data_IF_172864566316
#
_entry.id   IF_172864566316
#
_cell.length_a   1.000
_cell.length_b   1.000
_cell.length_c   1.000
_cell.angle_alpha   90.00
_cell.angle_beta   90.00
_cell.angle_gamma   90.00
#
_symmetry.space_group_name_H-M   'P 1'
#
loop_
_entity.id
_entity.type
_entity.pdbx_description
1 polymer ?
#
# COMPACT_ATOMS: atom_id res chain seq x y z
N UNK A 1 10.14 26.96 -34.74
CA UNK A 1 8.93 25.96 -34.29
C UNK A 1 9.42 24.65 -33.77
N UNK A 2 9.30 24.44 -31.98
CA UNK A 2 8.63 23.42 -31.34
C UNK A 2 7.82 22.70 -32.13
N UNK A 3 7.43 21.56 -32.34
CA UNK A 3 5.95 20.86 -32.63
C UNK A 3 5.87 20.51 -31.56
N UNK A 4 4.47 20.64 -31.36
CA UNK A 4 3.89 19.90 -30.01
C UNK A 4 4.71 18.59 -29.64
N UNK A 5 5.31 18.02 -28.76
CA UNK A 5 5.42 16.62 -28.46
C UNK A 5 3.84 16.28 -27.92
N UNK A 6 3.89 14.68 -28.81
CA UNK A 6 2.67 13.78 -28.44
C UNK A 6 1.89 14.15 -26.67
N UNK A 7 1.03 14.24 -26.11
CA UNK A 7 0.71 14.40 -24.63
C UNK A 7 1.44 13.04 -24.21
N UNK A 8 2.48 13.08 -23.43
CA UNK A 8 3.11 12.11 -22.52
C UNK A 8 1.74 11.28 -21.56
N UNK A 9 1.43 9.99 -21.60
CA UNK A 9 0.80 9.75 -20.33
C UNK A 9 1.39 10.01 -18.61
N UNK A 10 0.47 10.33 -17.39
CA UNK A 10 0.71 10.84 -16.69
C UNK A 10 0.79 9.60 -15.11
N UNK A 11 1.76 9.82 -14.49
CA UNK A 11 2.07 8.78 -13.31
C UNK A 11 2.14 9.63 -12.58
N UNK A 12 0.85 9.03 -11.65
CA UNK A 12 0.76 10.47 -10.54
C UNK A 12 0.21 10.24 -8.93
N UNK A 13 1.20 10.71 -8.09
CA UNK A 13 1.42 10.23 -6.85
C UNK A 13 0.47 11.25 -5.88
N UNK A 14 -0.31 11.06 -5.23
CA UNK A 14 -0.34 11.96 -3.98
C UNK A 14 0.10 11.16 -2.75
N UNK A 15 0.88 12.25 -2.41
CA UNK A 15 1.69 11.68 -1.03
C UNK A 15 1.82 12.88 -0.29
N UNK A 16 1.58 12.73 1.17
CA UNK A 16 1.22 13.61 2.53
C UNK A 16 1.28 12.99 3.55
N UNK A 17 1.81 13.85 4.37
CA UNK A 17 1.27 13.59 6.13
C UNK A 17 2.57 12.59 6.45
N UNK A 18 2.87 11.45 7.23
CA UNK A 18 3.88 11.16 7.67
C UNK A 18 5.22 10.75 6.90
N UNK A 19 5.99 10.89 7.24
CA UNK A 19 7.19 10.65 6.37
C UNK A 19 7.60 9.17 6.00
N UNK A 20 7.06 7.88 6.58
CA UNK A 20 6.55 6.79 5.96
C UNK A 20 6.10 6.63 5.29
N UNK A 21 4.68 7.66 4.47
CA UNK A 21 4.02 7.70 3.58
C UNK A 21 5.21 8.30 1.99
N UNK A 22 6.33 8.97 2.31
CA UNK A 22 6.79 9.94 1.47
C UNK A 22 8.02 8.65 1.18
N UNK A 23 8.67 8.16 2.24
CA UNK A 23 9.27 6.94 1.98
C UNK A 23 8.78 5.81 1.20
N UNK A 24 7.41 5.75 1.17
CA UNK A 24 7.05 4.38 0.10
C UNK A 24 6.53 5.12 -0.79
N UNK A 25 6.02 6.11 -1.55
CA UNK A 25 5.95 6.97 -2.55
C UNK A 25 7.55 6.73 -3.09
N UNK A 26 8.68 7.43 -2.13
CA UNK A 26 9.97 7.60 -2.67
C UNK A 26 10.50 6.21 -3.43
N UNK A 27 10.36 4.92 -3.13
CA UNK A 27 10.56 3.67 -3.78
C UNK A 27 10.08 2.84 -3.85
N UNK A 28 8.72 3.53 -4.61
CA UNK A 28 7.88 3.16 -5.60
C UNK A 28 8.17 3.75 -6.64
N UNK A 29 8.04 5.12 -6.84
CA UNK A 29 8.98 5.92 -8.08
C UNK A 29 10.26 5.37 -8.49
N UNK A 30 11.32 5.16 -7.48
CA UNK A 30 12.51 4.36 -8.10
C UNK A 30 12.17 3.20 -8.32
N UNK A 31 11.38 2.38 -8.00
CA UNK A 31 10.87 1.22 -8.50
C UNK A 31 10.36 0.69 -10.10
N UNK A 32 9.54 2.27 -10.23
CA UNK A 32 8.94 2.33 -11.52
C UNK A 32 10.38 2.86 -12.62
N UNK A 33 10.86 3.61 -12.27
CA UNK A 33 12.14 3.98 -13.16
C UNK A 33 13.18 3.31 -13.25
N UNK A 34 13.81 2.10 -12.13
CA UNK A 34 14.29 0.56 -12.48
C UNK A 34 13.90 -0.06 -13.16
N UNK A 35 12.42 0.06 -13.59
CA UNK A 35 11.68 -0.70 -14.86
C UNK A 35 11.41 -0.53 -16.20
N UNK A 36 11.74 1.29 -16.16
CA UNK A 36 11.61 1.54 -17.80
C UNK A 36 13.15 1.71 -17.99
N UNK A 37 14.12 1.58 -17.20
CA UNK A 37 15.64 1.59 -18.06
C UNK A 37 15.83 2.94 -18.75
N UNK A 38 16.32 3.05 -20.21
CA UNK A 38 16.28 3.80 -21.14
C UNK A 38 14.66 4.61 -21.43
N UNK A 39 13.65 4.07 -21.47
CA UNK A 39 12.48 4.59 -22.02
C UNK A 39 11.63 5.50 -20.89
N UNK A 40 12.15 5.86 -19.84
CA UNK A 40 12.55 7.28 -18.96
C UNK A 40 11.13 8.41 -19.84
N UNK A 41 11.62 8.87 -20.85
CA UNK A 41 11.06 9.68 -21.54
C UNK A 41 9.48 9.21 -22.26
N UNK A 42 9.16 8.32 -21.92
CA UNK A 42 7.65 7.08 -22.22
C UNK A 42 6.32 8.11 -21.71
N UNK A 43 6.83 8.49 -20.39
CA UNK A 43 5.66 8.85 -19.51
C UNK A 43 6.42 10.29 -18.61
N UNK A 44 5.43 10.69 -17.80
CA UNK A 44 6.04 11.77 -16.43
C UNK A 44 5.04 11.31 -15.68
N UNK A 45 6.23 11.37 -14.45
CA UNK A 45 5.77 11.34 -12.85
C UNK A 45 5.37 12.88 -12.47
N UNK A 46 4.13 12.81 -12.07
CA UNK A 46 4.03 13.79 -10.65
C UNK A 46 3.48 13.50 -9.46
N UNK A 47 4.15 14.44 -8.50
CA UNK A 47 4.11 14.11 -7.24
C UNK A 47 3.70 15.17 -6.39
N UNK A 48 2.10 15.33 -6.39
CA UNK A 48 1.44 15.83 -5.34
C UNK A 48 1.52 15.99 -3.82
N UNK A 49 2.70 16.59 -3.08
CA UNK A 49 2.86 16.35 -1.53
C UNK A 49 2.81 17.81 -1.32
N UNK A 50 2.98 17.43 0.51
CA UNK A 50 3.18 18.35 1.82
C UNK A 50 4.54 18.53 2.19
N UNK A 51 5.35 17.41 1.68
CA UNK A 51 7.04 17.57 1.42
C UNK A 51 7.98 17.22 0.10
N UNK A 52 8.16 18.04 -0.08
CA UNK A 52 8.73 18.23 -1.28
C UNK A 52 10.20 17.63 -1.52
N UNK A 53 11.34 17.71 -0.13
CA UNK A 53 12.45 17.43 -0.10
C UNK A 53 12.43 15.67 -0.48
N UNK A 54 11.95 14.39 0.04
CA UNK A 54 12.19 13.31 -0.41
C UNK A 54 12.12 13.08 -2.44
N UNK A 55 11.86 13.69 -2.87
CA UNK A 55 11.64 13.77 -4.00
C UNK A 55 13.11 14.65 -5.40
N UNK A 56 13.48 15.39 -4.68
CA UNK A 56 13.85 16.33 -4.99
C UNK A 56 15.33 15.98 -6.37
N UNK A 57 15.88 14.39 -6.08
CA UNK A 57 16.58 14.04 -6.73
C UNK A 57 16.10 13.47 -7.85
N UNK A 58 15.19 12.69 -7.69
CA UNK A 58 14.18 12.18 -8.74
C UNK A 58 13.18 13.26 -10.07
N UNK A 59 13.33 12.33 -11.41
CA UNK A 59 12.53 12.81 -11.97
C UNK A 59 11.33 13.14 -12.27
N UNK A 60 11.10 13.63 -11.44
CA UNK A 60 9.36 14.25 -11.10
C UNK A 60 8.83 15.40 -11.42
N UNK A 61 7.80 15.30 -11.32
CA UNK A 61 7.22 16.86 -11.50
C UNK A 61 6.74 17.17 -10.06
N UNK A 62 7.23 17.51 -8.90
CA UNK A 62 6.75 18.38 -7.98
C UNK A 62 5.57 19.33 -8.15
N UNK A 63 4.41 18.77 -7.16
CA UNK A 63 3.17 19.84 -6.82
C UNK A 63 2.89 19.75 -5.45
N UNK A 64 3.47 21.23 -4.92
CA UNK A 64 3.10 21.80 -3.33
C UNK A 64 1.76 21.74 -3.07
N UNK A 65 1.21 20.73 -2.37
CA UNK A 65 -0.07 20.51 -1.44
C UNK A 65 -0.30 21.37 -0.30
N UNK A 66 -0.37 22.40 -0.35
CA UNK A 66 -0.63 23.02 0.65
C UNK A 66 -2.15 22.50 1.62
N UNK A 67 -2.27 22.64 2.97
CA UNK A 67 -3.05 22.53 3.88
C UNK A 67 -4.59 23.09 3.16
N UNK A 68 -4.92 24.33 2.68
CA UNK A 68 -6.36 24.75 2.06
C UNK A 68 -6.29 23.91 0.97
N UNK A 69 -5.82 23.31 0.02
CA UNK A 69 -5.98 22.86 -1.20
C UNK A 69 -6.40 21.63 -0.30
N UNK A 70 -5.64 20.38 0.66
CA UNK A 70 -5.77 19.90 1.20
C UNK A 70 -7.26 19.50 1.85
N UNK A 71 -7.36 20.42 2.14
CA UNK A 71 -9.00 20.55 3.19
C UNK A 71 -10.07 20.57 2.05
N UNK A 72 -9.90 21.53 1.05
CA UNK A 72 -11.03 21.67 -0.17
C UNK A 72 -11.18 20.58 -0.96
N UNK A 73 -10.28 19.49 -1.04
CA UNK A 73 -10.37 18.36 -1.22
C UNK A 73 -10.93 17.34 -0.48
N UNK A 74 -10.85 17.09 0.33
CA UNK A 74 -11.73 16.57 1.55
C UNK A 74 -13.31 17.07 2.07
N UNK A 75 -13.88 18.11 1.65
CA UNK A 75 -14.74 18.63 1.59
C UNK A 75 -15.87 17.71 0.89
N UNK A 76 -17.13 17.91 1.12
CA UNK A 76 -17.44 18.36 2.69
C UNK A 76 -17.14 18.03 3.81
N UNK A 77 -16.90 16.33 4.16
CA UNK A 77 -16.61 15.29 5.61
C UNK A 77 -15.59 15.53 5.87
N UNK A 78 -14.21 16.11 5.47
CA UNK A 78 -12.56 15.69 5.40
C UNK A 78 -12.52 14.17 5.12
N UNK A 79 -13.16 13.97 4.29
CA UNK A 79 -12.83 12.23 3.87
C UNK A 79 -11.48 11.96 3.58
N UNK A 80 -10.06 12.17 3.63
CA UNK A 80 -8.97 12.19 3.41
C UNK A 80 -8.95 11.44 1.66
N UNK A 81 -9.48 10.02 1.44
CA UNK A 81 -9.65 9.47 0.19
C UNK A 81 -10.17 9.95 -0.95
N UNK A 82 -11.03 10.81 -0.56
CA UNK A 82 -11.99 12.16 -1.81
C UNK A 82 -11.10 12.33 -2.35
N UNK A 83 -9.00 13.00 -1.64
CA UNK A 83 -8.49 13.27 -2.61
C UNK A 83 -8.21 12.67 -3.49
N UNK A 84 -8.20 11.43 -3.95
CA UNK A 84 -7.52 10.84 -4.83
C UNK A 84 -8.06 11.00 -6.39
N UNK A 85 -9.31 10.82 -6.04
CA UNK A 85 -10.47 11.36 -7.17
C UNK A 85 -10.80 12.56 -7.85
N UNK A 86 -10.52 13.54 -6.79
CA UNK A 86 -10.00 15.28 -7.35
C UNK A 86 -8.84 15.12 -8.22
N UNK A 87 -7.57 14.78 -7.20
CA UNK A 87 -6.79 15.09 -7.89
C UNK A 87 -6.88 14.37 -9.90
N UNK A 88 -7.30 13.30 -9.44
CA UNK A 88 -7.15 12.52 -10.93
C UNK A 88 -7.93 13.08 -11.85
N UNK A 89 -9.04 13.66 -11.16
CA UNK A 89 -9.87 14.30 -12.26
C UNK A 89 -8.99 15.86 -12.49
N UNK A 90 -8.42 16.41 -11.82
CA UNK A 90 -7.97 17.75 -12.33
C UNK A 90 -6.56 17.42 -13.36
N UNK A 91 -5.95 16.18 -13.12
CA UNK A 91 -4.85 15.92 -14.17
C UNK A 91 -5.64 15.70 -15.54
N UNK A 92 -6.59 15.03 -15.11
CA UNK A 92 -7.11 14.73 -16.38
C UNK A 92 -7.99 15.96 -17.11
N UNK A 93 -7.97 16.86 -16.67
CA UNK A 93 -8.19 17.93 -17.46
C UNK A 93 -7.29 18.89 -18.55
N UNK A 94 -6.00 18.47 -17.78
CA UNK A 94 -4.76 18.74 -18.99
C UNK A 94 -4.01 17.75 -19.58
N UNK A 95 -4.18 16.56 -19.20
CA UNK A 95 -3.81 15.64 -19.85
C UNK A 95 -4.75 14.78 -20.11
N UNK A 96 -4.45 13.83 -21.24
CA UNK A 96 -5.40 12.84 -22.11
C UNK A 96 -5.92 11.80 -21.42
N UNK A 97 -4.37 11.37 -20.19
CA UNK A 97 -4.34 9.93 -19.71
C UNK A 97 -3.95 9.74 -18.53
N UNK A 98 -4.27 9.25 -17.84
CA UNK A 98 -3.33 9.61 -16.64
C UNK A 98 -3.65 8.23 -15.49
N UNK A 99 -2.61 8.11 -14.82
CA UNK A 99 -2.61 6.72 -13.49
C UNK A 99 -2.20 7.38 -12.69
N UNK A 100 -3.15 7.50 -11.64
CA UNK A 100 -3.05 7.63 -9.90
C UNK A 100 -2.60 6.56 -9.17
N UNK A 101 -1.46 6.36 -8.48
CA UNK A 101 -1.15 5.19 -7.60
C UNK A 101 -1.17 5.14 -5.88
N UNK A 102 -0.99 4.61 -5.34
CA UNK A 102 -1.14 4.32 -3.75
C UNK A 102 0.39 4.82 -3.36
N UNK A 103 0.77 5.57 -2.85
CA UNK A 103 2.34 5.20 -2.05
C UNK A 103 2.88 3.64 -1.89
N UNK A 104 1.62 3.10 -0.87
CA UNK A 104 2.19 1.98 -0.55
C UNK A 104 2.15 0.65 -1.73
N UNK A 105 2.89 0.44 -3.23
CA UNK A 105 3.14 0.15 -3.64
C UNK A 105 4.91 0.14 -4.28
N UNK A 106 5.15 -0.58 -5.22
CA UNK A 106 5.98 -1.20 -5.90
C UNK A 106 5.79 -1.52 -7.06
N UNK A 107 6.94 -1.33 -8.07
CA UNK A 107 6.55 -2.37 -9.39
C UNK A 107 7.29 -3.78 -9.90
N UNK A 108 6.36 -4.48 -9.73
CA UNK A 108 6.86 -5.58 -11.07
C UNK A 108 7.96 -5.80 -12.23
N UNK A 109 7.06 -4.47 -13.07
CA UNK A 109 7.21 -4.99 -14.38
C UNK A 109 7.20 -3.12 -14.63
N UNK A 110 7.20 -2.90 -16.26
CA UNK A 110 6.99 -1.43 -16.40
C UNK A 110 5.71 -0.95 -16.61
N UNK A 111 5.91 0.82 -16.02
CA UNK A 111 4.92 1.03 -15.40
C UNK A 111 4.27 1.07 -17.20
N UNK A 112 4.70 1.10 -18.02
CA UNK A 112 3.88 1.21 -19.85
C UNK A 112 2.88 0.21 -19.88
N UNK A 113 2.94 -0.93 -19.08
CA UNK A 113 1.97 -1.65 -19.06
C UNK A 113 0.83 -1.25 -18.66
N UNK A 114 1.00 -0.43 -17.56
CA UNK A 114 -0.38 0.11 -16.81
C UNK A 114 -1.07 0.87 -18.01
N UNK A 115 -0.49 2.07 -18.80
CA UNK A 115 -0.90 2.59 -19.48
C UNK A 115 -1.39 2.08 -20.87
N UNK A 116 -1.08 0.80 -21.34
CA UNK A 116 -1.83 -0.01 -22.40
C UNK A 116 -2.97 -0.42 -22.21
N UNK A 117 -3.24 -0.49 -20.58
CA UNK A 117 -4.96 -0.81 -20.08
C UNK A 117 -5.68 0.23 -19.97
N UNK A 118 -5.44 1.61 -20.46
CA UNK A 118 -6.41 2.80 -19.91
C UNK A 118 -6.44 2.96 -21.60
N UNK A 119 -7.84 3.15 -21.32
CA UNK A 119 -8.66 3.43 -23.06
C UNK A 119 -9.60 3.98 -22.65
N UNK A 120 -10.02 4.82 -23.38
CA UNK A 120 -11.81 5.17 -23.47
C UNK A 120 -12.93 4.11 -23.19
N UNK A 121 -13.90 4.08 -22.41
CA UNK A 121 -14.79 2.87 -21.62
C UNK A 121 -13.76 2.32 -20.75
N UNK A 122 -12.47 2.10 -20.50
CA UNK A 122 -12.05 1.63 -19.65
C UNK A 122 -11.17 1.90 -18.89
N UNK A 123 -11.70 1.44 -17.27
CA UNK A 123 -11.40 2.02 -15.84
C UNK A 123 -10.01 1.07 -15.69
N UNK A 124 -8.99 1.03 -15.38
CA UNK A 124 -7.73 0.35 -14.43
C UNK A 124 -7.84 0.68 -13.19
N UNK A 125 -7.84 -0.42 -12.67
CA UNK A 125 -8.20 -0.39 -10.77
C UNK A 125 -6.51 -1.62 -10.45
N UNK A 126 -6.56 -1.65 -9.57
CA UNK A 126 -5.27 -2.23 -8.93
C UNK A 126 -6.07 -3.92 -9.27
N UNK A 127 -6.97 -4.56 -8.48
CA UNK A 127 -7.22 -5.44 -8.45
C UNK A 127 -9.05 -5.36 -8.81
N UNK A 128 -9.69 -6.77 -8.92
CA UNK A 128 -11.02 -7.03 -9.14
C UNK A 128 -11.35 -8.04 -7.83
N UNK A 129 -11.97 -7.58 -6.99
CA UNK A 129 -12.58 -8.31 -5.94
C UNK A 129 -13.50 -9.03 -5.87
N UNK A 130 -14.22 -9.84 -5.19
CA UNK A 130 -15.40 -10.16 -5.33
C UNK A 130 -16.78 -9.19 -5.73
N UNK A 131 -17.84 -9.79 -5.85
CA UNK A 131 -19.21 -8.99 -5.76
C UNK A 131 -19.77 -8.43 -4.88
N UNK A 132 -20.28 -7.59 -5.12
CA UNK A 132 -20.95 -6.85 -3.73
C UNK A 132 -21.46 -7.24 -3.07
N UNK A 133 -22.47 -8.60 -3.57
CA UNK A 133 -23.82 -9.47 -2.68
C UNK A 133 -22.74 -9.85 -1.98
N UNK A 134 -21.41 -10.15 -1.96
CA UNK A 134 -20.76 -11.58 -1.38
C UNK A 134 -20.75 -11.37 0.36
N UNK A 135 -20.47 -10.32 0.54
CA UNK A 135 -20.51 -9.99 1.81
C UNK A 135 -21.58 -8.77 2.74
N UNK A 136 -22.99 -9.49 2.29
CA UNK A 136 -24.16 -8.88 2.75
C UNK A 136 -23.82 -8.26 4.42
N UNK A 137 -23.09 -8.67 5.13
CA UNK A 137 -22.62 -7.88 6.72
C UNK A 137 -21.78 -6.61 6.68
N UNK A 138 -21.20 -6.71 5.30
CA UNK A 138 -20.62 -5.20 5.61
C UNK A 138 -21.02 -4.05 5.61
N UNK A 139 -21.02 -2.81 5.87
CA UNK A 139 -21.08 -1.68 5.78
C UNK A 139 -21.96 -0.89 4.97
N UNK A 140 -21.14 -0.80 3.85
CA UNK A 140 -21.54 -0.65 2.66
C UNK A 140 -22.87 -1.08 2.07
N UNK A 141 -22.84 -2.65 2.40
CA UNK A 141 -24.04 -3.25 2.18
C UNK A 141 -25.49 -3.22 2.54
N UNK A 142 -25.34 -3.25 3.57
CA UNK A 142 -26.25 -2.59 4.84
C UNK A 142 -26.91 -1.52 4.54
N UNK A 143 -25.95 -0.61 4.34
CA UNK A 143 -26.63 0.58 4.11
C UNK A 143 -26.64 1.27 2.84
N UNK A 144 -26.45 0.96 1.58
CA UNK A 144 -26.20 1.26 0.49
C UNK A 144 -27.65 0.46 -0.12
N UNK A 145 -27.31 -0.64 -0.62
CA UNK A 145 -28.29 -1.83 -1.40
C UNK A 145 -29.31 -1.19 -1.77
N UNK A 146 -30.30 -0.78 -0.80
CA UNK A 146 -31.50 -0.79 -1.67
C UNK A 146 -31.67 0.82 -1.94
N UNK A 147 -30.58 2.06 -1.47
CA UNK A 147 -30.52 3.32 -2.56
C UNK A 147 -30.06 2.47 -3.84
N UNK A 148 -29.31 1.78 -3.80
CA UNK A 148 -28.53 1.88 -5.23
C UNK A 148 -29.37 1.33 -6.41
N UNK A 149 -30.23 0.18 -5.64
CA UNK A 149 -31.12 -0.88 -6.69
C UNK A 149 -31.94 -0.15 -6.92
N UNK A 150 -32.64 0.92 -5.96
CA UNK A 150 -34.29 1.80 -6.05
C UNK A 150 -34.09 2.95 -7.23
N UNK A 151 -32.13 3.25 -7.53
CA UNK A 151 -31.70 3.87 -8.72
C UNK A 151 -30.86 3.53 -9.59
N UNK A 152 -31.43 2.08 -9.89
CA UNK A 152 -30.87 1.69 -10.51
C UNK A 152 -29.06 1.83 -10.46
N UNK A 153 -28.48 2.12 -9.96
CA UNK A 153 -27.18 2.47 -10.08
C UNK A 153 -25.77 1.31 -10.16
N UNK A 154 -26.61 0.18 -8.90
CA UNK A 154 -25.75 -0.86 -8.98
C UNK A 154 -26.47 -2.27 -8.06
N UNK A 155 -25.98 -3.45 -8.51
CA UNK A 155 -26.80 -4.58 -8.11
C UNK A 155 -25.75 -5.39 -7.58
N UNK A 156 -25.93 -6.57 -6.56
CA UNK A 156 -25.22 -7.46 -6.12
C UNK A 156 -24.00 -8.24 -6.81
N UNK A 157 -24.48 -8.07 -8.20
CA UNK A 157 -23.02 -8.69 -8.99
C UNK A 157 -22.30 -7.49 -9.32
N UNK A 158 -22.25 -6.36 -9.61
CA UNK A 158 -21.41 -5.00 -9.01
C UNK A 158 -19.89 -5.92 -8.54
N UNK A 159 -19.19 -5.88 -9.64
CA UNK A 159 -17.57 -6.19 -9.28
C UNK A 159 -16.66 -5.05 -8.08
N UNK A 160 -16.76 -5.72 -6.84
CA UNK A 160 -15.94 -4.84 -5.99
C UNK A 160 -14.59 -4.50 -6.55
N UNK A 161 -14.13 -2.99 -6.64
CA UNK A 161 -12.29 -2.97 -7.07
C UNK A 161 -11.57 -2.30 -5.90
N UNK A 162 -10.24 -2.41 -5.89
CA UNK A 162 -9.10 -1.79 -5.18
C UNK A 162 -8.60 -0.66 -6.02
N UNK A 163 -8.85 1.01 -5.38
CA UNK A 163 -8.48 2.10 -6.03
C UNK A 163 -7.18 1.79 -5.61
N UNK A 164 -6.58 1.10 -5.27
CA UNK A 164 -4.65 1.41 -5.34
C UNK A 164 -3.98 1.94 -6.12
N UNK A 165 -4.32 1.43 -7.54
CA UNK A 165 -4.40 2.20 -8.60
C UNK A 165 -5.81 2.58 -9.10
N UNK A 166 -5.92 3.86 -10.02
CA UNK A 166 -6.53 4.09 -10.97
C UNK A 166 -6.18 4.60 -11.89
N UNK A 167 -6.63 4.27 -13.41
CA UNK A 167 -6.77 5.22 -14.44
C UNK A 167 -7.40 4.99 -15.53
N UNK A 168 -7.56 6.45 -16.23
CA UNK A 168 -8.43 6.77 -17.00
C UNK A 168 -8.41 7.49 -18.01
N UNK A 169 -9.01 7.65 -19.25
CA UNK A 169 -8.62 8.51 -19.79
C UNK A 169 -9.58 10.03 -19.92
N UNK A 170 -8.87 11.14 -20.70
CA UNK A 170 -10.02 12.57 -19.74
C UNK A 170 -11.04 12.53 -20.88
N UNK A 171 -11.54 11.88 -21.32
CA UNK A 171 -12.98 11.18 -22.03
C UNK A 171 -13.94 10.75 -20.88
N UNK A 172 -13.24 9.68 -20.21
CA UNK A 172 -13.64 9.20 -19.25
C UNK A 172 -13.97 9.87 -17.67
N UNK A 173 -13.16 11.02 -17.37
CA UNK A 173 -12.91 12.05 -16.41
C UNK A 173 -14.34 12.20 -15.80
N UNK A 174 -15.23 11.90 -16.40
CA UNK A 174 -16.56 12.84 -15.58
C UNK A 174 -17.24 11.26 -14.57
N UNK A 175 -16.34 10.23 -15.00
CA UNK A 175 -16.49 8.53 -13.95
C UNK A 175 -16.44 9.29 -12.53
N UNK A 176 -15.41 10.37 -12.41
CA UNK A 176 -14.83 10.39 -11.01
C UNK A 176 -15.75 11.42 -10.65
N UNK A 177 -16.31 12.24 -12.06
CA UNK A 177 -17.19 13.57 -11.21
C UNK A 177 -18.31 13.09 -10.44
N UNK A 178 -18.61 11.26 -11.43
CA UNK A 178 -20.03 11.01 -10.66
C UNK A 178 -19.37 9.67 -9.13
N UNK A 179 -18.64 9.37 -9.04
CA UNK A 179 -17.89 8.99 -7.95
C UNK A 179 -17.57 10.18 -6.70
N UNK A 180 -17.35 11.02 -7.02
CA UNK A 180 -17.26 12.16 -5.44
C UNK A 180 -18.29 13.16 -5.62
N UNK A 181 -19.56 12.85 -6.63
CA UNK A 181 -20.90 13.37 -5.86
C UNK A 181 -21.63 12.10 -4.95
N UNK A 182 -21.18 10.74 -5.36
CA UNK A 182 -21.63 9.54 -4.54
C UNK A 182 -20.98 9.24 -3.06
N UNK A 183 -19.56 9.88 -3.15
CA UNK A 183 -19.00 9.92 -1.72
C UNK A 183 -19.56 11.21 -0.74
N UNK A 184 -19.68 11.94 -1.30
CA UNK A 184 -20.02 13.29 -0.72
C UNK A 184 -21.67 12.98 -0.20
N UNK A 185 -22.53 12.22 -1.15
CA UNK A 185 -23.51 11.46 -0.38
C UNK A 185 -23.44 10.20 0.59
N UNK A 186 -23.04 9.45 0.28
CA UNK A 186 -22.81 8.44 0.96
C UNK A 186 -22.33 8.58 2.42
N UNK A 187 -21.00 9.34 2.45
CA UNK A 187 -20.20 9.32 3.59
C UNK A 187 -21.08 9.41 4.62
N UNK A 188 -22.01 9.89 4.58
CA UNK A 188 -22.83 9.95 6.03
C UNK A 188 -23.55 9.13 6.78
N UNK A 189 -23.99 7.98 5.67
CA UNK A 189 -24.46 6.69 5.76
C UNK A 189 -23.58 5.80 5.84
N UNK A 190 -22.03 6.17 5.64
CA UNK A 190 -21.41 4.95 6.04
C UNK A 190 -20.03 5.33 6.40
N UNK A 191 -19.96 5.56 7.24
CA UNK A 191 -18.70 6.72 7.96
C UNK A 191 -17.73 5.95 8.54
N UNK A 192 -17.69 5.00 8.53
CA UNK A 192 -16.98 3.63 8.89
C UNK A 192 -16.00 3.32 7.85
N UNK A 193 -16.88 3.15 7.29
CA UNK A 193 -16.71 2.58 5.89
C UNK A 193 -15.22 3.05 5.21
N UNK A 194 -14.47 2.56 5.43
CA UNK A 194 -12.87 3.27 4.87
C UNK A 194 -12.52 2.97 3.44
N UNK A 195 -13.11 2.21 2.74
CA UNK A 195 -13.24 1.74 1.40
C UNK A 195 -14.07 2.29 0.78
N UNK A 196 -14.78 3.89 0.93
CA UNK A 196 -16.10 4.47 -0.09
C UNK A 196 -15.55 4.53 -1.10
N UNK A 197 -14.84 5.12 -0.97
CA UNK A 197 -14.05 5.96 -2.28
C UNK A 197 -13.95 4.56 -3.79
N UNK A 198 -13.40 3.93 -2.96
CA UNK A 198 -13.34 2.58 -4.17
C UNK A 198 -14.26 1.69 -4.65
N UNK A 199 -15.36 1.68 -3.51
CA UNK A 199 -16.76 1.58 -3.51
C UNK A 199 -17.49 2.15 -4.98
N UNK A 200 -17.37 3.93 -4.71
CA UNK A 200 -17.92 4.83 -5.37
C UNK A 200 -17.00 4.72 -6.97
N UNK A 201 -16.33 4.56 -6.90
CA UNK A 201 -15.54 4.34 -8.07
C UNK A 201 -16.38 2.87 -8.71
N UNK A 202 -16.39 1.93 -8.17
CA UNK A 202 -17.09 0.78 -8.82
C UNK A 202 -18.75 0.99 -9.48
N UNK A 203 -19.35 1.29 -8.26
CA UNK A 203 -20.64 2.38 -8.70
C UNK A 203 -20.50 2.95 -10.25
N UNK A 204 -19.81 3.96 -10.06
CA UNK A 204 -19.50 4.72 -11.31
C UNK A 204 -19.15 4.25 -12.98
N UNK A 205 -18.58 2.95 -12.51
CA UNK A 205 -17.84 2.30 -13.74
C UNK A 205 -18.64 1.65 -13.98
N UNK A 206 -19.75 0.80 -12.94
CA UNK A 206 -20.53 0.06 -13.33
C UNK A 206 -21.37 -0.36 -15.00
N UNK A 207 -21.69 -0.98 -15.60
CA UNK A 207 -22.43 -1.22 -16.65
C UNK A 207 -21.89 -0.42 -17.85
N UNK A 208 -21.45 0.25 -17.63
CA UNK A 208 -21.07 1.57 -18.32
C UNK A 208 -19.15 1.63 -18.74
N UNK A 209 -18.24 0.92 -18.16
CA UNK A 209 -17.13 0.70 -18.17
C UNK A 209 -16.18 -0.42 -18.52
N UNK A 210 -15.16 -0.79 -19.10
CA UNK A 210 -14.72 -2.43 -18.88
C UNK A 210 -13.95 -1.72 -17.85
N UNK A 211 -13.48 -3.07 -17.07
CA UNK A 211 -12.72 -2.83 -15.63
C UNK A 211 -11.34 -3.84 -15.97
N UNK A 212 -10.18 -3.33 -16.04
CA UNK A 212 -9.04 -4.06 -16.17
C UNK A 212 -8.08 -3.78 -14.44
N UNK A 213 -7.26 -5.01 -13.89
CA UNK A 213 -6.39 -4.79 -13.09
C UNK A 213 -4.89 -4.98 -13.32
N UNK A 214 -4.01 -4.69 -12.43
CA UNK A 214 -2.40 -4.48 -12.35
C UNK A 214 -1.93 -5.23 -11.20
N UNK A 215 -2.67 -6.23 -10.78
CA UNK A 215 -1.61 -7.45 -9.76
C UNK A 215 -0.53 -7.71 -10.19
N UNK A 216 -0.34 -8.01 -11.77
CA UNK A 216 0.62 -8.29 -12.28
C UNK A 216 1.83 -7.28 -12.50
N UNK A 217 1.59 -5.87 -12.48
CA UNK A 217 2.54 -5.14 -12.85
C UNK A 217 2.98 -4.17 -11.67
N UNK A 218 1.84 -3.87 -10.75
CA UNK A 218 2.19 -3.84 -9.32
C UNK A 218 2.23 -4.58 -8.27
N UNK A 219 3.11 -4.69 -7.28
CA UNK A 219 2.47 -4.73 -5.85
C UNK A 219 2.10 -3.75 -4.74
N UNK A 220 1.08 -3.75 -4.33
CA UNK A 220 0.24 -3.10 -3.70
C UNK A 220 0.15 -3.94 -2.47
N UNK A 221 0.85 -3.25 -1.31
CA UNK A 221 0.93 -4.34 0.13
C UNK A 221 0.49 -3.91 1.19
N UNK A 222 -1.05 -3.26 0.87
CA UNK A 222 -1.98 -2.93 2.01
C UNK A 222 -2.25 -4.06 3.30
N UNK A 223 -1.24 -5.22 2.95
CA UNK A 223 -1.60 -5.84 3.85
C UNK A 223 0.04 -6.08 4.39
N UNK A 224 0.53 -6.42 6.04
CA UNK A 224 2.24 -7.17 5.88
C UNK A 224 2.85 -5.73 5.65
N UNK A 225 2.45 -4.13 5.97
CA UNK A 225 2.80 -2.84 5.66
C UNK A 225 4.06 -2.91 6.67
N UNK A 226 4.34 -3.29 8.01
CA UNK A 226 5.33 -3.12 8.63
C UNK A 226 6.36 -4.20 7.87
N UNK A 227 6.36 -5.14 7.54
CA UNK A 227 7.27 -5.47 6.84
C UNK A 227 8.28 -5.13 5.36
N UNK A 228 7.32 -5.14 5.22
CA UNK A 228 7.32 -4.26 3.52
C UNK A 228 7.68 -2.86 3.76
N UNK A 229 7.98 -2.10 4.60
CA UNK A 229 8.23 -0.85 4.96
C UNK A 229 9.99 -1.39 5.78
N UNK A 230 9.67 -2.26 6.45
CA UNK A 230 11.16 -2.72 7.11
C UNK A 230 12.09 -2.94 5.71
N UNK A 231 11.96 -3.58 4.54
CA UNK A 231 12.87 -3.45 3.60
C UNK A 231 12.83 -2.10 2.96
N UNK A 232 12.05 -1.12 2.99
CA UNK A 232 12.05 0.04 1.77
C UNK A 232 13.20 1.03 3.16
N UNK A 233 12.88 1.31 4.02
CA UNK A 233 13.51 1.78 5.25
C UNK A 233 15.42 1.12 5.36
N UNK A 234 15.32 0.22 4.83
CA UNK A 234 16.52 -0.71 4.74
C UNK A 234 17.37 0.13 3.41
N UNK A 235 16.43 -0.52 2.46
CA UNK A 235 16.74 0.36 0.79
C UNK A 235 17.10 1.61 0.89
N UNK A 236 16.26 2.59 1.04
CA UNK A 236 16.34 3.99 1.60
C UNK A 236 17.67 4.39 2.83
N UNK A 237 18.08 3.53 3.40
CA UNK A 237 18.90 4.19 4.51
C UNK A 237 20.97 3.48 3.68
N UNK A 238 20.31 2.71 2.52
CA UNK A 238 21.74 2.17 1.98
C UNK A 238 21.69 2.93 0.39
N UNK A 239 20.64 3.49 0.54
CA UNK A 239 20.80 4.41 -1.32
C UNK A 239 19.90 5.14 -0.90
N UNK A 240 19.53 6.31 -0.32
CA UNK A 240 18.84 7.67 -0.07
C UNK A 240 19.49 9.08 -0.41
N UNK A 241 21.05 8.84 -0.33
CA UNK A 241 22.11 9.43 -0.98
C UNK A 241 22.04 9.84 -2.61
N UNK A 242 21.76 8.71 -3.43
CA UNK A 242 21.67 8.57 -4.32
C UNK A 242 20.69 7.22 -5.33
N UNK A 243 19.48 7.43 -4.69
CA UNK A 243 18.40 6.54 -5.17
C UNK A 243 18.19 6.05 -6.37
N UNK A 244 19.40 6.41 -8.02
CA UNK A 244 18.80 6.29 -9.04
C UNK A 244 20.53 5.70 -9.69
N UNK A 245 21.44 5.50 -8.52
CA UNK A 245 22.94 4.75 -8.75
C UNK A 245 22.42 3.52 -9.11
N UNK A 246 23.66 3.24 -10.15
CA UNK A 246 23.50 1.45 -10.81
C UNK A 246 22.77 0.29 -9.68
N UNK A 247 23.85 0.86 -8.39
CA UNK A 247 23.32 -0.09 -6.77
C UNK A 247 22.23 -0.14 -6.82
N UNK A 248 21.47 0.66 -6.67
CA UNK A 248 20.17 1.07 -5.75
C UNK A 248 19.09 0.95 -6.77
N UNK A 249 19.26 0.79 -8.16
CA UNK A 249 18.00 0.48 -8.75
C UNK A 249 18.22 -1.26 -9.32
N UNK A 250 19.91 -1.66 -9.19
CA UNK A 250 19.89 -2.93 -9.26
C UNK A 250 19.29 -3.95 -7.44
N UNK A 251 19.67 -3.17 -6.52
CA UNK A 251 19.06 -3.44 -5.50
C UNK A 251 17.56 -3.26 -4.94
N UNK A 252 16.68 -2.78 -5.98
CA UNK A 252 14.75 -2.99 -6.03
C UNK A 252 14.54 -4.34 -6.15
N UNK A 253 15.11 -5.14 -7.12
CA UNK A 253 14.43 -6.52 -7.12
C UNK A 253 14.83 -7.22 -6.02
N UNK A 254 15.38 -6.74 -5.14
CA UNK A 254 15.83 -7.35 -3.90
C UNK A 254 15.13 -7.15 -2.37
N UNK A 255 14.64 -5.97 -3.02
CA UNK A 255 12.87 -5.35 -1.98
C UNK A 255 12.03 -6.21 -2.94
N UNK A 256 12.00 -7.53 -2.90
CA UNK A 256 11.10 -8.65 -3.64
C UNK A 256 9.14 -8.38 -2.56
N UNK A 257 8.74 -8.71 -3.13
CA UNK A 257 6.84 -8.83 -2.97
C UNK A 257 6.75 -10.27 -2.12
N UNK A 258 7.91 -10.82 -2.04
CA UNK A 258 7.71 -12.12 -0.59
C UNK A 258 8.19 -11.58 0.72
N UNK A 259 6.67 -12.52 1.71
CA UNK A 259 7.52 -11.96 2.80
C UNK A 259 8.25 -13.10 3.37
N UNK A 260 9.13 -12.73 3.94
CA UNK A 260 10.41 -13.25 4.67
C UNK A 260 10.21 -14.34 5.36
N UNK A 261 10.12 -15.38 5.28
CA UNK A 261 9.91 -16.48 5.87
C UNK A 261 10.55 -17.54 6.07
N UNK A 262 11.28 -18.65 7.24
CA UNK A 262 12.14 -19.75 7.00
C UNK A 262 11.66 -20.59 5.97
N UNK A 263 12.63 -21.08 5.31
CA UNK A 263 12.76 -22.34 5.01
C UNK A 263 11.45 -23.36 5.28
N UNK A 264 10.81 -24.52 4.57
CA UNK A 264 9.85 -25.56 5.44
C UNK A 264 10.31 -26.32 6.63
N UNK A 265 11.71 -26.82 6.40
CA UNK A 265 12.41 -27.47 7.59
C UNK A 265 12.44 -26.70 8.99
N UNK A 266 13.00 -25.42 8.66
CA UNK A 266 13.13 -24.80 9.28
C UNK A 266 12.06 -24.09 10.33
N UNK A 267 10.66 -23.91 9.63
CA UNK A 267 9.61 -23.70 10.34
C UNK A 267 8.80 -24.86 11.15
N UNK A 268 9.01 -25.88 10.57
CA UNK A 268 8.78 -27.43 10.91
C UNK A 268 9.45 -27.19 12.41
N UNK A 269 10.33 -27.10 12.33
CA UNK A 269 11.43 -26.93 13.32
C UNK A 269 11.37 -26.06 14.79
N UNK A 270 10.51 -24.90 14.41
CA UNK A 270 9.96 -23.86 14.95
C UNK A 270 8.96 -24.07 15.82
N UNK A 271 7.79 -24.83 14.96
CA UNK A 271 6.82 -25.31 15.40
C UNK A 271 6.91 -26.71 16.42
N UNK A 272 7.67 -27.77 16.21
CA UNK A 272 8.26 -28.29 17.40
C UNK A 272 8.76 -27.77 18.21
N UNK A 273 9.37 -27.04 18.22
CA UNK A 273 10.16 -26.17 19.43
C UNK A 273 9.35 -25.57 19.81
N UNK A 274 8.39 -24.88 19.71
CA UNK A 274 7.20 -23.84 19.93
C UNK A 274 6.02 -25.28 20.65
N UNK A 275 6.12 -26.14 21.05
CA UNK A 275 5.44 -27.08 21.38
C UNK A 275 5.74 -27.38 22.99
N UNK A 276 7.03 -26.92 23.41
CA UNK A 276 7.46 -26.59 24.57
C UNK A 276 7.04 -25.44 25.22
N UNK A 277 6.36 -24.96 24.76
CA UNK A 277 5.91 -23.57 25.51
C UNK A 277 4.06 -23.55 25.70
N UNK A 278 3.88 -22.67 26.30
CA UNK A 278 2.55 -22.62 26.64
C UNK A 278 1.49 -22.10 25.65
N UNK A 279 0.22 -23.07 25.44
CA UNK A 279 -0.37 -22.66 24.00
C UNK A 279 -0.70 -21.05 23.87
N UNK A 280 -0.88 -20.60 24.59
CA UNK A 280 -1.31 -18.65 24.52
C UNK A 280 0.50 -18.46 23.62
N UNK A 281 1.72 -19.00 23.51
CA UNK A 281 3.02 -18.25 23.62
C UNK A 281 3.47 -18.88 22.03
N UNK A 282 2.90 -19.69 21.80
CA UNK A 282 3.73 -20.52 20.79
C UNK A 282 3.79 -19.69 19.13
N UNK A 283 2.68 -18.86 19.00
CA UNK A 283 2.21 -17.91 18.04
C UNK A 283 3.85 -16.95 17.86
N UNK A 284 4.05 -16.32 19.17
CA UNK A 284 4.60 -15.19 20.18
C UNK A 284 6.28 -15.84 19.26
N UNK A 285 6.55 -17.14 20.23
CA UNK A 285 7.64 -17.58 19.86
C UNK A 285 8.08 -18.01 18.31
N UNK A 286 7.37 -18.33 17.73
CA UNK A 286 7.48 -18.95 15.85
C UNK A 286 7.93 -17.35 15.42
N UNK A 287 6.64 -16.03 15.57
CA UNK A 287 7.32 -15.02 14.74
C UNK A 287 8.42 -14.07 15.23
N UNK A 288 8.92 -14.24 16.11
CA UNK A 288 10.47 -14.42 16.97
C UNK A 288 11.44 -14.79 16.39
N UNK A 289 11.01 -16.40 15.77
CA UNK A 289 12.54 -17.20 15.40
C UNK A 289 12.30 -16.34 13.93
N UNK A 290 11.08 -16.35 13.18
CA UNK A 290 11.17 -15.94 11.92
C UNK A 290 11.81 -14.38 11.64
N UNK A 291 12.11 -13.55 12.45
CA UNK A 291 12.88 -12.17 12.98
C UNK A 291 14.11 -12.62 12.87
N UNK A 292 14.46 -13.79 13.59
CA UNK A 292 15.82 -14.33 13.81
C UNK A 292 16.76 -15.10 12.90
N UNK A 293 15.93 -15.32 11.83
CA UNK A 293 16.23 -16.51 10.72
C UNK A 293 17.32 -15.27 9.84
N UNK A 294 18.35 -16.36 9.46
CA UNK A 294 19.54 -16.03 8.95
C UNK A 294 19.15 -15.56 7.57
N UNK A 295 18.35 -14.86 6.72
CA UNK A 295 17.48 -14.60 5.04
C UNK A 295 18.94 -14.28 4.55
N UNK A 296 19.51 -14.74 3.43
CA UNK A 296 20.46 -14.03 2.20
C UNK A 296 20.45 -12.98 2.30
N UNK A 297 18.84 -12.42 1.28
CA UNK A 297 18.82 -11.16 1.16
C UNK A 297 18.76 -10.13 2.47
N UNK A 298 19.41 -8.85 2.57
CA UNK A 298 19.91 -7.99 3.42
C UNK A 298 18.28 -7.34 3.64
N UNK A 299 17.45 -7.13 2.74
CA UNK A 299 16.14 -6.47 2.79
C UNK A 299 15.12 -7.46 3.36
N UNK A 300 15.51 -8.69 3.42
CA UNK A 300 14.02 -9.57 4.00
C UNK A 300 15.16 -9.88 5.76
N UNK A 301 16.40 -9.75 5.79
CA UNK A 301 17.58 -9.69 7.05
C UNK A 301 16.15 -8.08 7.94
N UNK A 302 16.06 -7.31 7.43
CA UNK A 302 15.88 -5.83 8.03
C UNK A 302 14.05 -6.24 8.50
N UNK A 303 13.49 -7.47 7.90
CA UNK A 303 11.87 -7.56 8.42
C UNK A 303 12.24 -7.98 9.87
N UNK A 304 12.98 -8.27 10.49
CA UNK A 304 13.18 -8.74 12.51
C UNK A 304 12.63 -7.88 13.21
N UNK A 305 13.10 -6.61 12.96
CA UNK A 305 11.97 -5.70 13.93
C UNK A 305 10.50 -6.23 13.86
N UNK A 306 10.05 -6.22 12.81
CA UNK A 306 8.80 -5.73 11.75
C UNK A 306 7.91 -7.22 12.61
N UNK A 307 8.61 -8.73 12.44
CA UNK A 307 8.36 -9.70 12.65
C UNK A 307 8.40 -9.86 14.52
N UNK A 308 9.14 -8.80 14.96
CA UNK A 308 8.91 -8.85 16.75
C UNK A 308 8.25 -8.07 17.55
N UNK A 309 7.88 -6.82 16.33
CA UNK A 309 6.67 -6.01 17.18
C UNK A 309 5.15 -6.78 16.61
N UNK A 310 5.06 -7.35 15.71
CA UNK A 310 3.90 -8.34 15.18
C UNK A 310 3.52 -9.68 15.76
N UNK A 311 4.99 -9.99 16.69
CA UNK A 311 5.04 -11.02 17.53
C UNK A 311 3.94 -10.86 19.01
N UNK A 312 4.50 -9.38 19.00
CA UNK A 312 3.99 -9.01 20.55
C UNK A 312 2.44 -8.55 20.54
N UNK A 313 2.39 -7.75 19.64
CA UNK A 313 0.99 -7.20 18.74
C UNK A 313 -0.22 -8.53 18.96
N UNK A 314 0.67 -9.69 18.22
CA UNK A 314 -0.82 -10.84 18.15
C UNK A 314 -0.89 -11.16 19.76
N UNK A 315 0.30 -11.39 20.42
CA UNK A 315 0.05 -11.52 21.91
C UNK A 315 -1.08 -10.76 22.52
N UNK A 316 -0.61 -9.37 22.60
CA UNK A 316 -0.97 -8.83 23.17
C UNK A 316 -3.06 -8.66 22.39
N UNK A 317 -3.08 -8.82 21.22
CA UNK A 317 -4.60 -8.73 20.89
C UNK A 317 -5.77 -9.42 21.34
N UNK A 318 -5.21 -11.04 21.57
CA UNK A 318 -5.31 -12.21 22.25
C UNK A 318 -5.47 -12.36 23.90
N UNK A 319 -4.76 -12.19 24.43
CA UNK A 319 -4.45 -12.18 25.60
C UNK A 319 -4.34 -10.91 26.56
N UNK A 320 -4.85 -9.99 25.81
CA UNK A 320 -4.34 -8.27 26.75
C UNK A 320 -3.35 -8.07 26.81
N UNK A 321 -3.11 -6.83 27.24
CA UNK A 321 -1.85 -6.24 27.60
C UNK A 321 -0.51 -6.94 28.44
N UNK A 322 0.60 -7.64 28.03
CA UNK A 322 1.60 -8.08 28.72
C UNK A 322 2.13 -7.18 29.13
N UNK A 323 2.70 -7.83 30.75
CA UNK A 323 3.58 -6.70 31.63
C UNK A 323 4.87 -7.08 31.45
N UNK A 324 5.90 -5.80 31.39
CA UNK A 324 7.24 -6.11 31.40
C UNK A 324 7.77 -7.74 31.65
N UNK A 325 7.92 -7.67 33.11
CA UNK A 325 8.03 -8.96 33.93
C UNK A 325 7.58 -10.31 33.41
N UNK A 326 6.04 -10.53 32.57
CA UNK A 326 5.55 -11.71 31.86
C UNK A 326 6.23 -11.76 30.32
N UNK A 327 6.51 -10.51 29.63
CA UNK A 327 7.46 -10.72 28.56
C UNK A 327 8.23 -10.92 28.56
N UNK A 328 9.46 -10.87 29.97
CA UNK A 328 10.86 -11.29 30.27
C UNK A 328 10.26 -12.88 30.60
N UNK A 329 9.87 -13.09 31.15
CA UNK A 329 9.33 -14.75 31.41
C UNK A 329 9.44 -15.52 30.00
N UNK A 330 8.57 -14.84 29.16
CA UNK A 330 8.14 -16.14 28.12
C UNK A 330 9.57 -15.50 27.49
N UNK A 331 10.33 -14.74 27.31
CA UNK A 331 12.02 -14.93 26.58
C UNK A 331 12.41 -15.79 27.29
N UNK A 332 12.71 -15.98 28.35
CA UNK A 332 13.17 -16.91 29.40
C UNK A 332 13.05 -19.01 29.50
N UNK A 333 12.31 -19.00 28.63
CA UNK A 333 11.20 -20.17 28.50
C UNK A 333 13.09 -20.98 27.69
N UNK A 334 13.47 -22.18 28.33
CA UNK A 334 14.61 -23.20 27.71
C UNK A 334 14.89 -22.58 26.41
N UNK A 335 13.65 -23.88 26.00
CA UNK A 335 13.89 -23.68 24.21
C UNK A 335 13.61 -22.74 23.52
N UNK A 336 12.79 -21.46 23.90
CA UNK A 336 13.00 -20.35 23.10
C UNK A 336 14.19 -19.36 23.55
N UNK A 337 14.53 -19.51 24.96
CA UNK A 337 16.12 -18.84 25.26
C UNK A 337 17.20 -19.47 24.72
N UNK A 338 17.39 -20.33 24.16
CA UNK A 338 18.54 -21.10 23.66
C UNK A 338 18.56 -20.75 22.25
N UNK A 339 17.19 -20.49 21.47
CA UNK A 339 16.79 -20.47 20.05
C UNK A 339 17.23 -19.30 19.93
N UNK A 340 16.95 -18.21 20.65
CA UNK A 340 17.08 -16.67 20.36
C UNK A 340 18.52 -16.58 20.00
N UNK A 341 19.31 -17.15 21.06
CA UNK A 341 20.75 -17.14 21.40
C UNK A 341 21.02 -15.51 22.27
N UNK A 342 22.23 -14.69 21.37
CA UNK A 342 22.26 -13.56 22.00
C UNK A 342 21.84 -12.56 21.65
N UNK A 343 20.97 -13.04 20.53
CA UNK A 343 19.96 -11.66 19.97
C UNK A 343 18.05 -11.84 21.12
N UNK A 344 18.09 -12.55 21.97
CA UNK A 344 17.05 -12.49 22.90
C UNK A 344 17.19 -11.10 23.48
N UNK A 345 18.25 -10.46 23.73
CA UNK A 345 18.89 -9.29 24.60
C UNK A 345 18.30 -8.08 23.86
N UNK A 346 18.52 -8.29 22.65
CA UNK A 346 18.37 -7.05 21.56
C UNK A 346 16.67 -7.15 21.86
N UNK A 347 16.03 -8.70 21.60
CA UNK A 347 14.71 -8.56 21.03
C UNK A 347 13.66 -8.01 22.75
N UNK A 348 14.61 -8.54 23.86
CA UNK A 348 13.56 -8.21 24.75
C UNK A 348 13.95 -6.45 25.01
N UNK A 349 14.87 -5.67 25.00
CA UNK A 349 15.41 -4.10 24.42
C UNK A 349 14.47 -3.68 23.43
N UNK A 350 14.01 -4.33 22.57
CA UNK A 350 13.56 -3.64 21.45
C UNK A 350 11.75 -3.76 21.86
N UNK A 351 11.72 -4.65 22.19
CA UNK A 351 9.78 -5.08 22.65
C UNK A 351 9.24 -4.14 23.98
N UNK A 352 10.48 -4.32 24.92
CA UNK A 352 10.37 -3.07 25.98
C UNK A 352 10.23 -2.19 25.21
N UNK A 353 10.79 -1.86 24.59
CA UNK A 353 10.26 0.10 24.16
C UNK A 353 9.30 0.20 23.32
N UNK A 354 8.81 -0.78 22.42
CA UNK A 354 7.76 -1.05 21.66
C UNK A 354 6.53 -1.39 22.76
N UNK A 355 6.64 -1.33 23.40
CA UNK A 355 5.71 -2.03 24.90
C UNK A 355 5.23 -0.17 25.34
N UNK A 356 5.64 0.81 25.88
CA UNK A 356 5.90 1.72 26.34
C UNK A 356 5.15 2.77 25.36
N UNK A 357 4.75 2.59 24.07
CA UNK A 357 3.85 3.56 22.82
C UNK A 357 2.95 3.10 22.55
#
# INVERSE_FOLDING_TARGET
>A
MQHPQPPRPQLVYLAFGPATYHQEACFSIVSALAHLGTAREAMDIQVYTDNPQPYAELPVSIQLLDEATRQAWNAPHGYHFRSKHVLLRQVLQQHPLAVLIDTDTFFRASPLQLFARVAPGKLLCNAIGPRYGANQKCLLYKNLLTILQGRGLADCRMPLINSGVIGLTAEDASTLDSSIAMMDEFYPLTREAYTLEEFCLAVAAYRRMAVAECTDVIHHYWSRKAQFRAKIQAWLRKHGHDPLSQAALADVKLVNDQLPRPPALHRLGYKALSMTLPRHERQFARELLYGCYPYPNEFDRACAPAWWDKALENLNARYGRLQPEQLRQCLRHPGLRLSLGERRKEIETHLLRSSHI
#
